data_IF_823325936874
#
_entry.id   IF_823325936874
#
_cell.length_a   1.000
_cell.length_b   1.000
_cell.length_c   1.000
_cell.angle_alpha   90.00
_cell.angle_beta   90.00
_cell.angle_gamma   90.00
#
_symmetry.space_group_name_H-M   'P 1'
#
loop_
_entity.id
_entity.type
_entity.pdbx_description
1 polymer ?
#
# COMPACT_ATOMS: atom_id res chain seq x y z
N UNK A 1 25.09 -41.08 5.40
CA UNK A 1 23.13 -41.03 5.66
C UNK A 1 23.45 -40.36 6.86
N UNK A 2 24.68 -40.84 8.14
CA UNK A 2 24.62 -40.30 9.19
C UNK A 2 24.06 -38.77 9.54
N UNK A 3 25.17 -37.85 9.04
CA UNK A 3 25.31 -36.22 8.70
C UNK A 3 23.96 -35.53 8.17
N UNK A 4 23.41 -36.87 7.52
CA UNK A 4 21.88 -35.71 6.86
C UNK A 4 20.66 -35.84 8.28
N UNK A 5 20.76 -37.33 8.88
CA UNK A 5 19.47 -37.40 9.99
C UNK A 5 20.10 -36.53 11.20
N UNK A 6 21.42 -35.89 10.93
CA UNK A 6 21.34 -35.40 12.35
C UNK A 6 21.57 -33.86 11.99
N UNK A 7 21.47 -33.20 10.95
CA UNK A 7 21.16 -31.95 10.20
C UNK A 7 19.44 -31.91 10.29
N UNK A 8 18.89 -32.80 10.15
CA UNK A 8 17.51 -32.48 10.18
C UNK A 8 17.02 -32.94 11.66
N UNK A 9 17.39 -33.65 12.53
CA UNK A 9 17.55 -33.71 13.96
C UNK A 9 17.72 -32.45 14.77
N UNK A 10 19.27 -31.58 14.74
CA UNK A 10 19.53 -30.14 15.38
C UNK A 10 18.70 -29.47 14.11
N UNK A 11 17.75 -29.32 13.16
CA UNK A 11 17.25 -28.36 12.42
C UNK A 11 15.43 -28.52 12.50
N UNK A 12 15.34 -29.50 12.74
CA UNK A 12 13.39 -30.20 13.09
C UNK A 12 12.41 -29.34 12.96
N UNK A 13 13.01 -27.68 13.46
CA UNK A 13 12.52 -26.43 13.99
C UNK A 13 11.98 -25.69 11.89
N UNK A 14 13.45 -25.98 11.64
CA UNK A 14 13.37 -25.72 10.30
C UNK A 14 13.11 -26.13 8.83
N UNK A 15 12.57 -27.36 9.25
CA UNK A 15 12.52 -28.33 8.36
C UNK A 15 11.20 -28.17 8.48
N UNK A 16 10.67 -28.39 9.52
CA UNK A 16 8.83 -28.07 10.03
C UNK A 16 8.17 -26.58 9.39
N UNK A 17 9.26 -25.72 9.33
CA UNK A 17 8.89 -24.36 9.08
C UNK A 17 8.98 -24.69 7.11
N UNK A 18 10.05 -25.16 7.04
CA UNK A 18 10.20 -24.91 5.26
C UNK A 18 9.23 -26.15 4.79
N UNK A 19 8.37 -27.18 5.40
CA UNK A 19 7.70 -28.26 4.86
C UNK A 19 6.20 -27.39 5.21
N UNK A 20 5.75 -26.90 6.13
CA UNK A 20 4.78 -25.82 5.79
C UNK A 20 4.92 -24.95 4.80
N UNK A 21 5.87 -24.24 4.63
CA UNK A 21 5.41 -22.94 4.05
C UNK A 21 5.60 -23.65 2.23
N UNK A 22 6.29 -24.93 1.88
CA UNK A 22 6.09 -25.90 0.87
C UNK A 22 4.55 -26.29 0.53
N UNK A 23 4.21 -26.68 1.96
CA UNK A 23 2.39 -27.12 1.54
C UNK A 23 1.43 -25.62 1.33
N UNK A 24 2.41 -24.53 2.42
CA UNK A 24 1.48 -23.48 1.85
C UNK A 24 1.65 -23.06 0.43
N UNK A 25 2.73 -22.96 -0.50
CA UNK A 25 3.22 -22.97 -1.77
C UNK A 25 2.00 -23.73 -2.57
N UNK A 26 2.47 -24.87 -2.30
CA UNK A 26 1.10 -26.11 -2.96
C UNK A 26 -0.61 -25.87 -3.01
N UNK A 27 -0.53 -25.81 -1.57
CA UNK A 27 -2.05 -24.94 -1.55
C UNK A 27 -3.04 -23.85 -2.60
N UNK A 28 -1.71 -23.19 -2.24
CA UNK A 28 -2.30 -21.45 -3.03
C UNK A 28 -1.50 -22.02 -4.70
N UNK A 29 -1.35 -22.91 -4.79
CA UNK A 29 -0.39 -22.83 -6.09
C UNK A 29 -2.16 -23.60 -7.39
N UNK A 30 -3.12 -23.93 -6.73
CA UNK A 30 -3.96 -24.41 -6.97
C UNK A 30 -5.17 -24.16 -6.93
N UNK A 31 -5.44 -22.37 -7.29
CA UNK A 31 -7.38 -21.91 -8.04
C UNK A 31 -6.83 -20.93 -8.66
N UNK A 32 -6.13 -20.79 -10.06
CA UNK A 32 -6.39 -19.83 -11.31
C UNK A 32 -6.44 -20.75 -12.34
N UNK A 33 -7.25 -21.75 -12.61
CA UNK A 33 -7.72 -22.23 -13.80
C UNK A 33 -9.00 -21.39 -14.48
N UNK A 34 -8.54 -19.94 -14.91
CA UNK A 34 -9.06 -18.91 -15.29
C UNK A 34 -9.06 -19.96 -17.14
N UNK A 35 -10.07 -20.79 -17.31
CA UNK A 35 -10.06 -21.09 -18.51
C UNK A 35 -10.56 -19.84 -19.47
N UNK A 36 -9.75 -18.66 -20.45
CA UNK A 36 -10.23 -18.20 -21.11
C UNK A 36 -10.25 -18.81 -22.60
N UNK A 37 -10.77 -19.43 -23.64
CA UNK A 37 -11.34 -19.24 -24.76
C UNK A 37 -10.95 -20.44 -25.70
N UNK A 38 -12.74 -20.85 -26.18
CA UNK A 38 -12.44 -20.66 -27.88
C UNK A 38 -12.69 -22.60 -28.45
N UNK A 39 -13.83 -22.64 -29.02
CA UNK A 39 -14.21 -23.81 -29.75
C UNK A 39 -15.23 -24.45 -29.63
N UNK A 40 -16.11 -24.16 -30.59
CA UNK A 40 -17.61 -24.95 -30.65
C UNK A 40 -17.20 -26.82 -30.02
N UNK A 41 -18.39 -27.15 -29.57
CA UNK A 41 -19.09 -28.24 -30.01
C UNK A 41 -19.89 -28.42 -28.72
N UNK A 42 -21.51 -28.43 -28.81
CA UNK A 42 -22.83 -28.99 -27.97
C UNK A 42 -22.43 -30.61 -27.84
N UNK A 43 -22.71 -31.44 -27.21
CA UNK A 43 -23.88 -31.07 -26.11
C UNK A 43 -24.09 -31.74 -24.58
N UNK A 44 -25.24 -31.03 -23.53
CA UNK A 44 -26.37 -31.17 -23.23
C UNK A 44 -26.23 -31.70 -21.69
N UNK A 45 -26.82 -31.34 -21.01
CA UNK A 45 -27.46 -31.86 -19.48
C UNK A 45 -26.66 -31.69 -18.49
N UNK A 46 -26.86 -30.62 -17.93
CA UNK A 46 -26.97 -30.91 -16.51
C UNK A 46 -26.80 -29.41 -15.35
N UNK A 47 -28.14 -28.30 -16.19
CA UNK A 47 -27.81 -26.98 -15.24
C UNK A 47 -29.44 -26.43 -15.31
N UNK A 48 -30.12 -27.04 -14.93
CA UNK A 48 -31.83 -26.35 -14.31
C UNK A 48 -32.31 -25.96 -13.09
N UNK A 49 -32.44 -25.32 -12.45
CA UNK A 49 -33.02 -24.60 -10.84
C UNK A 49 -31.78 -24.21 -10.21
N UNK A 50 -31.65 -22.96 -10.01
CA UNK A 50 -32.91 -22.02 -9.78
C UNK A 50 -32.18 -20.38 -10.06
N UNK A 51 -33.02 -20.37 -10.84
CA UNK A 51 -33.14 -18.59 -11.40
C UNK A 51 -34.10 -18.00 -10.17
N UNK A 52 -34.03 -17.61 -9.55
CA UNK A 52 -35.05 -16.45 -9.02
C UNK A 52 -34.36 -14.63 -9.28
N UNK A 53 -34.19 -14.27 -10.37
CA UNK A 53 -34.47 -12.68 -10.94
C UNK A 53 -35.25 -12.02 -9.62
N UNK A 54 -34.31 -11.33 -9.27
CA UNK A 54 -34.81 -9.71 -9.00
C UNK A 54 -34.46 -8.55 -9.53
N UNK A 55 -35.43 -7.77 -9.98
CA UNK A 55 -35.16 -6.80 -11.29
C UNK A 55 -34.42 -5.61 -10.67
N UNK A 56 -33.12 -5.07 -11.14
CA UNK A 56 -32.52 -3.81 -10.97
C UNK A 56 -33.57 -2.71 -11.37
N UNK A 57 -33.94 -1.88 -10.94
CA UNK A 57 -34.49 -0.58 -11.63
C UNK A 57 -32.96 0.08 -11.77
N UNK A 58 -32.58 0.53 -13.36
CA UNK A 58 -31.88 1.20 -14.01
C UNK A 58 -32.13 2.53 -13.61
N UNK A 59 -31.33 3.10 -12.93
CA UNK A 59 -30.95 4.77 -13.25
C UNK A 59 -29.75 4.86 -13.57
N UNK A 60 -29.73 5.74 -14.81
CA UNK A 60 -29.05 6.73 -15.35
C UNK A 60 -29.11 7.97 -14.18
N UNK A 61 -27.78 8.66 -13.95
CA UNK A 61 -28.12 10.09 -13.46
C UNK A 61 -27.31 9.89 -12.70
N UNK A 62 -25.89 11.33 -13.07
CA UNK A 62 -25.67 11.83 -11.51
C UNK A 62 -24.10 11.55 -10.89
N UNK A 63 -22.94 11.60 -11.49
CA UNK A 63 -21.54 11.49 -10.55
C UNK A 63 -22.47 12.45 -9.39
N UNK A 64 -22.70 11.32 -8.55
CA UNK A 64 -22.77 11.85 -6.72
C UNK A 64 -21.37 11.83 -6.29
N UNK A 65 -21.18 12.67 -6.04
CA UNK A 65 -19.43 12.71 -5.35
C UNK A 65 -19.76 11.92 -3.64
N UNK A 66 -20.03 10.32 -4.27
CA UNK A 66 -20.44 9.27 -2.70
C UNK A 66 -19.63 9.37 -1.98
N UNK A 67 -19.83 9.98 -0.77
CA UNK A 67 -18.37 9.71 0.41
C UNK A 67 -19.26 8.07 1.03
N UNK A 68 -17.60 7.46 0.17
CA UNK A 68 -17.89 6.28 0.26
C UNK A 68 -17.99 5.78 2.04
N UNK A 69 -19.09 4.98 2.14
CA UNK A 69 -20.06 4.44 3.55
C UNK A 69 -19.31 3.51 3.49
N UNK A 70 -19.61 2.92 4.57
CA UNK A 70 -19.92 1.27 5.21
C UNK A 70 -21.10 0.93 5.24
N UNK A 71 -20.80 -0.51 4.93
CA UNK A 71 -22.40 -0.95 4.68
C UNK A 71 -23.10 -1.10 5.59
N UNK A 72 -24.36 -2.03 6.14
CA UNK A 72 -24.57 -2.00 7.37
C UNK A 72 -24.31 -3.21 8.13
N UNK A 73 -23.48 -3.92 7.14
CA UNK A 73 -22.88 -5.37 7.55
C UNK A 73 -21.92 -5.27 8.27
N UNK A 74 -20.69 -4.10 7.57
CA UNK A 74 -19.85 -3.87 8.36
C UNK A 74 -19.88 -2.82 9.37
N UNK A 75 -20.51 -1.92 9.57
CA UNK A 75 -21.27 -0.75 10.82
C UNK A 75 -21.31 -2.02 12.02
N UNK A 76 -22.29 -2.98 11.73
CA UNK A 76 -22.55 -4.33 12.46
C UNK A 76 -21.20 -4.85 13.03
N UNK A 77 -20.68 -5.37 12.08
CA UNK A 77 -19.31 -6.05 12.27
C UNK A 77 -18.54 -4.89 13.20
N UNK A 78 -18.34 -3.78 13.15
CA UNK A 78 -17.68 -2.44 14.01
C UNK A 78 -18.51 -2.68 15.14
N UNK A 79 -19.64 -2.38 15.39
CA UNK A 79 -20.09 -2.03 16.61
C UNK A 79 -19.44 -3.23 17.93
N UNK A 80 -19.58 -4.41 17.43
CA UNK A 80 -19.62 -5.87 17.75
C UNK A 80 -17.99 -6.10 18.54
N UNK A 81 -17.08 -5.28 18.03
CA UNK A 81 -15.57 -5.38 18.14
C UNK A 81 -15.50 -5.56 19.44
N UNK A 82 -14.29 -6.18 20.48
CA UNK A 82 -14.39 -6.79 21.48
C UNK A 82 -13.21 -5.71 21.77
N UNK A 83 -12.79 -5.68 23.20
CA UNK A 83 -11.93 -4.73 23.56
C UNK A 83 -10.64 -5.38 22.90
N UNK A 84 -9.98 -6.15 22.58
CA UNK A 84 -8.52 -6.67 22.24
C UNK A 84 -8.75 -5.91 20.62
N UNK A 85 -9.94 -6.75 19.59
CA UNK A 85 -10.18 -6.09 18.45
C UNK A 85 -9.96 -4.60 18.37
N UNK A 86 -10.54 -3.84 19.35
CA UNK A 86 -10.64 -2.13 19.10
C UNK A 86 -9.04 -1.75 19.30
N UNK A 87 -8.28 -2.40 20.61
CA UNK A 87 -6.69 -2.18 20.23
C UNK A 87 -5.64 -2.20 19.01
N UNK A 88 -5.86 -3.37 18.15
CA UNK A 88 -5.52 -3.70 17.46
C UNK A 88 -5.80 -3.06 15.92
N UNK A 89 -7.33 -2.74 16.24
CA UNK A 89 -7.65 -1.47 14.99
C UNK A 89 -7.33 -0.18 15.46
N UNK A 90 -6.94 0.48 16.91
CA UNK A 90 -7.03 1.60 17.07
C UNK A 90 -5.29 1.86 16.53
N UNK A 91 -4.06 0.80 17.08
CA UNK A 91 -2.94 0.53 16.27
C UNK A 91 -2.75 0.71 14.77
N UNK A 92 -3.80 0.04 13.94
CA UNK A 92 -3.61 -0.02 12.96
C UNK A 92 -4.00 1.34 11.96
N UNK A 93 -5.29 2.13 12.83
CA UNK A 93 -5.70 3.17 12.32
C UNK A 93 -4.62 4.48 13.10
N UNK A 94 -3.97 4.06 13.88
CA UNK A 94 -2.77 5.58 13.93
C UNK A 94 -1.47 5.21 13.12
N UNK A 95 -1.16 4.18 12.55
CA UNK A 95 -0.30 4.22 11.81
C UNK A 95 -0.46 4.25 9.88
N UNK A 96 1.00 5.14 9.84
CA UNK A 96 0.69 5.29 8.58
C UNK A 96 1.42 4.06 7.72
N UNK A 97 1.49 3.91 6.57
CA UNK A 97 1.36 2.61 5.87
C UNK A 97 2.18 3.20 4.50
N UNK A 98 3.26 2.27 4.16
CA UNK A 98 4.36 2.57 3.20
C UNK A 98 4.27 1.15 2.78
N UNK A 99 4.09 1.03 1.16
CA UNK A 99 4.27 -0.14 0.29
C UNK A 99 5.59 -0.59 0.47
N UNK A 100 5.57 -2.02 0.26
CA UNK A 100 6.97 -2.61 0.90
C UNK A 100 7.68 -2.45 -0.42
N UNK A 101 7.30 -2.47 -2.07
CA UNK A 101 8.01 -2.07 -2.86
C UNK A 101 8.43 0.07 -3.22
N UNK A 102 8.27 0.34 -2.22
CA UNK A 102 8.50 1.53 -1.73
C UNK A 102 7.54 2.53 -2.81
N UNK A 103 6.53 2.00 -3.96
CA UNK A 103 5.66 2.57 -4.48
C UNK A 103 4.20 2.50 -4.00
N UNK A 104 4.13 3.38 -3.41
CA UNK A 104 2.83 3.78 -2.70
C UNK A 104 2.57 3.99 -1.30
N UNK A 105 0.98 4.69 -0.77
CA UNK A 105 1.03 4.68 0.80
C UNK A 105 -0.62 4.34 0.90
N UNK A 106 -0.87 4.51 2.33
CA UNK A 106 -1.90 3.66 2.54
C UNK A 106 -2.07 4.11 4.05
N UNK A 107 -3.58 5.16 4.15
CA UNK A 107 -4.58 5.10 5.49
C UNK A 107 -5.02 4.35 5.98
N UNK A 108 -5.52 3.94 6.67
CA UNK A 108 -7.26 3.01 7.76
C UNK A 108 -7.70 3.84 8.52
N UNK A 109 -8.74 4.50 8.68
CA UNK A 109 -9.56 4.92 9.44
C UNK A 109 -11.34 4.66 9.54
N UNK A 110 -11.36 5.01 10.22
CA UNK A 110 -12.94 4.52 11.03
C UNK A 110 -13.44 2.85 10.00
N UNK A 111 -12.80 2.29 9.69
CA UNK A 111 -12.94 1.40 8.57
C UNK A 111 -13.00 1.57 7.37
N UNK A 112 -12.16 2.93 6.84
CA UNK A 112 -11.62 3.17 5.49
C UNK A 112 -10.56 2.66 5.15
N UNK A 113 -9.92 2.39 3.99
CA UNK A 113 -8.57 2.51 3.30
C UNK A 113 -8.30 3.00 2.44
N UNK A 114 -7.87 4.15 2.42
CA UNK A 114 -7.35 4.99 1.41
C UNK A 114 -5.83 4.73 0.98
N UNK A 115 -5.49 4.14 -0.28
CA UNK A 115 -4.34 3.54 -0.91
C UNK A 115 -4.13 4.97 -2.11
N UNK A 116 -2.57 5.47 -2.06
CA UNK A 116 -2.48 6.45 -3.11
C UNK A 116 -1.10 5.87 -3.59
N UNK A 117 -1.00 5.45 -4.81
CA UNK A 117 -0.37 5.01 -5.26
C UNK A 117 0.17 5.60 -7.19
N UNK A 118 1.29 5.42 -7.81
CA UNK A 118 1.52 5.87 -9.25
C UNK A 118 0.97 5.15 -10.41
N UNK A 119 0.29 5.51 -10.95
CA UNK A 119 -0.41 4.86 -12.28
C UNK A 119 0.41 5.58 -13.40
N UNK A 120 1.15 4.64 -13.96
CA UNK A 120 2.01 5.13 -15.08
C UNK A 120 0.99 4.59 -16.51
N UNK A 121 1.11 6.39 -16.98
CA UNK A 121 -0.09 5.79 -18.27
C UNK A 121 0.84 6.91 -19.60
N UNK A 122 1.13 6.61 -21.03
CA UNK A 122 1.93 7.47 -21.70
C UNK A 122 2.69 8.05 -21.12
N UNK A 123 3.95 7.33 -20.87
CA UNK A 123 5.25 7.98 -19.91
C UNK A 123 5.19 8.84 -19.23
N UNK A 124 3.76 9.64 -18.90
CA UNK A 124 3.61 10.18 -17.12
C UNK A 124 3.12 9.21 -16.40
N UNK A 125 3.58 9.61 -15.03
CA UNK A 125 3.12 9.17 -13.77
C UNK A 125 2.17 10.09 -13.25
N UNK A 126 0.63 9.53 -12.84
CA UNK A 126 -0.42 10.03 -11.93
C UNK A 126 -0.10 9.56 -10.98
N UNK A 127 -0.39 10.41 -10.03
CA UNK A 127 -1.16 9.55 -8.55
C UNK A 127 -2.24 9.12 -8.65
N UNK A 128 -3.11 7.98 -8.20
CA UNK A 128 -4.20 7.13 -8.26
C UNK A 128 -4.38 7.76 -6.58
N UNK A 129 -5.75 7.75 -6.44
CA UNK A 129 -6.47 7.73 -4.98
C UNK A 129 -7.49 6.40 -5.10
N UNK A 130 -7.50 4.94 -4.60
CA UNK A 130 -7.92 4.32 -4.61
C UNK A 130 -9.07 4.34 -2.66
N UNK A 131 -10.29 4.32 -2.58
CA UNK A 131 -10.90 4.25 -1.25
C UNK A 131 -11.49 3.12 -1.63
N UNK A 132 -11.28 2.51 -0.27
CA UNK A 132 -12.31 1.00 -0.31
C UNK A 132 -12.68 0.99 1.43
N UNK A 133 -13.81 0.20 1.57
CA UNK A 133 -14.62 0.12 3.32
C UNK A 133 -13.96 -1.24 3.26
N UNK A 134 -13.77 -1.58 5.02
CA UNK A 134 -13.91 -2.82 5.16
C UNK A 134 -14.32 -2.99 6.78
N UNK A 135 -14.26 -4.40 7.16
CA UNK A 135 -15.00 -4.54 8.40
C UNK A 135 -13.91 -5.44 8.86
N UNK A 136 -13.74 -5.93 10.06
CA UNK A 136 -12.85 -7.28 10.36
C UNK A 136 -14.23 -7.78 11.08
N UNK A 137 -14.50 -9.53 10.96
CA UNK A 137 -15.44 -10.54 11.04
C UNK A 137 -15.05 -11.52 12.53
N UNK A 138 -13.77 -11.35 12.31
CA UNK A 138 -13.08 -12.60 12.93
C UNK A 138 -11.45 -11.86 12.80
N UNK A 139 -10.97 -12.57 14.51
CA UNK A 139 -9.56 -12.47 14.72
C UNK A 139 -9.32 -13.56 15.32
N UNK A 140 -7.79 -14.14 14.49
CA UNK A 140 -7.44 -15.30 15.31
C UNK A 140 -5.67 -14.87 15.45
N UNK A 141 -5.15 -15.35 16.54
CA UNK A 141 -3.55 -14.88 17.04
C UNK A 141 -2.82 -16.00 16.91
N UNK A 142 -1.94 -15.61 15.71
CA UNK A 142 -1.10 -17.03 15.60
C UNK A 142 0.31 -16.83 16.57
N UNK A 143 0.75 -17.74 17.47
CA UNK A 143 1.66 -17.88 18.47
C UNK A 143 2.76 -17.43 17.51
N UNK A 144 3.83 -16.61 18.39
CA UNK A 144 4.69 -15.74 17.93
C UNK A 144 5.83 -17.11 17.59
N UNK A 145 7.05 -16.61 16.89
CA UNK A 145 8.29 -17.21 16.51
C UNK A 145 8.83 -17.54 18.21
N UNK A 146 9.91 -18.70 18.47
CA UNK A 146 10.22 -18.89 19.76
C UNK A 146 11.32 -17.97 20.26
N UNK A 147 11.62 -16.82 19.36
CA UNK A 147 12.44 -15.80 19.67
C UNK A 147 11.69 -14.35 20.01
N UNK A 148 10.36 -14.43 19.81
CA UNK A 148 9.50 -13.52 20.15
C UNK A 148 9.66 -11.82 19.36
N UNK A 149 10.52 -12.52 18.58
CA UNK A 149 10.95 -11.35 17.21
C UNK A 149 9.55 -11.28 16.68
N UNK A 150 8.58 -12.03 16.18
CA UNK A 150 7.79 -12.26 15.22
C UNK A 150 6.68 -12.73 16.03
N UNK A 151 5.28 -11.75 15.92
CA UNK A 151 3.54 -12.12 16.27
C UNK A 151 2.61 -12.03 14.90
N UNK A 152 1.91 -12.69 14.70
CA UNK A 152 0.88 -12.39 13.83
C UNK A 152 -0.68 -12.46 14.15
N UNK A 153 -1.23 -11.44 13.60
CA UNK A 153 -2.88 -11.31 13.95
C UNK A 153 -3.06 -11.38 12.97
N UNK A 154 -4.27 -11.97 12.29
CA UNK A 154 -5.07 -13.17 11.11
C UNK A 154 -6.68 -12.27 11.30
N UNK A 155 -7.06 -11.02 9.84
CA UNK A 155 -8.57 -10.81 10.25
C UNK A 155 -9.20 -12.20 9.53
N UNK A 156 -10.63 -11.93 9.69
CA UNK A 156 -11.05 -12.71 8.29
C UNK A 156 -11.67 -11.42 8.49
N UNK A 157 -11.89 -10.35 7.24
CA UNK A 157 -12.41 -9.12 6.61
C UNK A 157 -13.32 -9.10 5.58
N UNK A 158 -14.46 -7.99 5.53
CA UNK A 158 -15.20 -7.90 4.59
C UNK A 158 -15.50 -6.91 3.64
N UNK A 159 -15.44 -6.74 2.46
CA UNK A 159 -15.45 -5.21 1.37
C UNK A 159 -16.51 -4.74 1.57
N UNK A 160 -16.88 -3.91 0.66
CA UNK A 160 -18.07 -3.19 0.81
C UNK A 160 -19.32 -3.73 -0.75
N UNK A 161 -18.36 -4.83 -1.12
CA UNK A 161 -19.35 -6.13 -1.76
C UNK A 161 -19.51 -7.20 -1.13
N UNK A 162 -19.21 -7.43 0.05
CA UNK A 162 -19.63 -8.31 0.92
C UNK A 162 -18.30 -9.75 0.82
N UNK A 163 -17.76 -9.94 0.17
CA UNK A 163 -16.71 -10.63 -0.52
C UNK A 163 -15.59 -10.84 0.74
N UNK A 164 -15.68 -12.11 1.48
CA UNK A 164 -14.46 -12.32 2.61
C UNK A 164 -13.72 -12.53 2.03
N UNK A 165 -12.27 -12.00 2.60
CA UNK A 165 -10.53 -11.67 2.51
C UNK A 165 -10.28 -11.97 4.07
N UNK A 166 -8.76 -12.12 3.79
CA UNK A 166 -7.91 -12.78 4.61
C UNK A 166 -6.60 -10.91 5.43
N UNK A 167 -6.69 -10.54 5.85
CA UNK A 167 -5.65 -9.59 6.41
C UNK A 167 -5.02 -10.37 7.13
N UNK A 168 -3.52 -9.77 7.15
CA UNK A 168 -2.80 -10.39 8.21
C UNK A 168 -1.55 -9.19 8.96
N UNK A 169 -1.67 -8.41 9.73
CA UNK A 169 -1.08 -8.26 10.67
C UNK A 169 -0.03 -8.77 11.59
N UNK A 170 1.40 -8.18 10.73
CA UNK A 170 3.01 -8.60 11.68
C UNK A 170 3.43 -7.89 11.96
N UNK A 171 3.71 -8.09 13.58
CA UNK A 171 4.64 -7.32 14.39
C UNK A 171 5.87 -7.96 14.15
N UNK A 172 6.80 -7.25 14.24
CA UNK A 172 8.54 -7.39 13.77
C UNK A 172 9.42 -6.59 14.76
N UNK A 173 9.62 -7.27 15.40
CA UNK A 173 11.01 -6.52 16.73
C UNK A 173 12.49 -7.27 16.78
N UNK A 174 12.97 -5.89 16.13
CA UNK A 174 14.56 -6.72 15.11
C UNK A 174 15.29 -6.58 16.66
N UNK A 175 15.30 -6.31 17.67
CA UNK A 175 16.37 -6.15 18.28
C UNK A 175 16.17 -7.55 19.23
N UNK A 176 14.94 -8.06 18.98
CA UNK A 176 14.77 -10.15 19.57
C UNK A 176 15.41 -10.90 18.13
N UNK A 177 15.61 -10.02 17.11
CA UNK A 177 16.51 -11.10 16.42
C UNK A 177 18.22 -10.97 16.12
N UNK A 178 17.92 -10.14 16.47
CA UNK A 178 19.83 -9.68 16.12
C UNK A 178 20.54 -8.76 17.39
N UNK A 179 19.84 -8.99 18.61
CA UNK A 179 20.66 -8.24 19.76
C UNK A 179 21.23 -6.54 19.88
N UNK A 180 20.62 -6.18 18.03
CA UNK A 180 20.84 -4.95 17.67
C UNK A 180 19.76 -4.50 16.92
N UNK A 181 18.68 -3.32 16.96
CA UNK A 181 18.08 -3.16 15.66
C UNK A 181 17.22 -2.08 16.30
N UNK A 182 16.56 -1.21 14.80
CA UNK A 182 15.94 -0.81 14.74
C UNK A 182 14.30 -0.94 15.60
N UNK A 183 13.52 0.27 16.12
CA UNK A 183 12.51 -0.01 16.46
C UNK A 183 11.52 -0.57 16.05
N UNK A 184 10.39 -1.57 16.91
CA UNK A 184 9.64 -2.34 16.50
C UNK A 184 8.37 -1.40 15.51
N UNK A 185 7.85 -2.53 14.66
CA UNK A 185 7.67 -2.00 13.31
C UNK A 185 6.30 -3.44 12.98
N UNK A 186 5.21 -2.95 12.35
CA UNK A 186 4.31 -3.59 11.85
C UNK A 186 4.20 -3.61 10.33
N UNK A 187 3.58 -5.14 9.83
CA UNK A 187 3.54 -4.79 7.73
C UNK A 187 2.31 -5.81 8.09
N UNK A 188 1.71 -4.82 7.34
CA UNK A 188 -0.10 -5.46 7.12
C UNK A 188 0.18 -5.77 5.59
N UNK A 189 -0.72 -7.16 5.43
CA UNK A 189 -0.75 -7.83 4.13
C UNK A 189 -2.27 -7.96 3.94
N UNK A 190 -3.06 -7.73 2.98
CA UNK A 190 -4.40 -8.07 2.05
C UNK A 190 -4.28 -8.38 0.99
N UNK A 191 -5.51 -9.14 0.62
CA UNK A 191 -5.20 -9.65 -1.06
C UNK A 191 -6.30 -8.18 -1.62
N UNK A 192 -7.15 -7.41 -0.87
CA UNK A 192 -8.36 -6.39 -1.02
C UNK A 192 -6.91 -5.12 -1.48
N UNK A 193 -5.62 -5.15 -1.02
CA UNK A 193 -4.55 -4.11 -1.34
C UNK A 193 -4.33 -4.26 -2.59
N UNK A 194 -3.52 -2.67 -3.38
CA UNK A 194 -3.82 -2.54 -4.40
C UNK A 194 -1.99 -3.11 -4.57
N UNK A 195 -1.60 -3.14 -3.40
CA UNK A 195 0.22 -3.65 -3.45
C UNK A 195 0.15 -5.15 -2.72
N UNK A 196 0.63 -5.68 -3.57
CA UNK A 196 0.48 -7.33 -3.22
C UNK A 196 1.53 -7.53 -1.98
N UNK A 197 2.39 -7.20 -2.08
CA UNK A 197 3.42 -7.31 -1.00
C UNK A 197 3.21 -6.40 0.58
N UNK A 198 2.19 -5.64 0.11
CA UNK A 198 1.53 -5.34 0.95
C UNK A 198 1.95 -3.92 2.03
N UNK A 199 1.99 -3.55 2.94
CA UNK A 199 2.09 -2.72 3.61
C UNK A 199 3.08 -2.26 4.91
N UNK A 200 3.82 -1.53 5.27
CA UNK A 200 5.05 -1.39 6.24
C UNK A 200 4.85 -0.31 6.94
N UNK A 201 5.20 0.16 8.37
CA UNK A 201 4.99 1.82 9.17
C UNK A 201 6.38 2.12 9.27
N UNK A 202 7.37 0.85 9.11
CA UNK A 202 8.80 1.17 9.13
C UNK A 202 9.70 2.08 7.99
N UNK A 203 9.02 2.04 6.99
CA UNK A 203 9.01 2.44 5.52
C UNK A 203 8.32 3.72 5.31
N UNK A 204 7.52 4.12 6.30
CA UNK A 204 6.63 5.48 5.74
C UNK A 204 7.49 6.55 6.50
N UNK A 205 7.60 7.29 5.42
CA UNK A 205 8.11 8.62 5.64
C UNK A 205 6.58 9.58 6.54
N UNK A 206 6.52 10.20 7.44
CA UNK A 206 5.12 10.88 8.05
C UNK A 206 5.34 11.80 7.18
N UNK A 207 6.57 12.55 7.07
CA UNK A 207 6.49 13.93 6.02
C UNK A 207 7.77 13.87 5.44
N UNK A 208 7.79 14.61 4.25
CA UNK A 208 9.36 14.97 3.79
C UNK A 208 10.06 15.93 3.91
N UNK A 209 10.98 15.96 4.68
CA UNK A 209 11.54 17.63 4.67
C UNK A 209 11.85 18.28 3.57
N UNK A 210 12.11 19.90 3.56
CA UNK A 210 11.72 20.11 2.42
C UNK A 210 12.92 21.42 2.57
N UNK A 211 14.65 21.10 1.88
CA UNK A 211 15.48 22.21 1.91
C UNK A 211 15.74 22.85 0.68
N UNK A 212 16.25 23.86 1.24
CA UNK A 212 16.80 25.11 0.13
C UNK A 212 15.25 26.47 -0.08
N UNK A 213 13.94 25.40 -0.34
CA UNK A 213 12.76 26.20 -0.84
C UNK A 213 12.33 27.51 0.17
N UNK A 214 13.36 28.01 0.92
CA UNK A 214 12.81 28.99 2.08
C UNK A 214 13.07 30.33 1.28
N UNK A 215 13.91 30.62 0.78
CA UNK A 215 14.97 31.24 -0.57
C UNK A 215 13.19 32.30 -1.30
N UNK A 216 13.89 33.49 -1.59
CA UNK A 216 13.13 34.50 -2.61
C UNK A 216 13.71 33.77 -3.84
N UNK A 217 14.29 33.29 -4.16
CA UNK A 217 14.31 32.95 -5.54
C UNK A 217 13.53 31.70 -5.67
N UNK A 218 13.46 30.34 -5.05
CA UNK A 218 12.19 29.16 -5.19
C UNK A 218 11.61 29.97 -5.01
N UNK A 219 10.71 31.16 -4.04
CA UNK A 219 9.12 31.70 -3.93
C UNK A 219 8.78 32.30 -5.57
N UNK A 220 10.13 33.21 -6.10
CA UNK A 220 9.81 33.92 -7.72
C UNK A 220 9.64 32.65 -8.27
N UNK A 221 10.30 31.76 -9.10
CA UNK A 221 10.17 30.68 -9.68
C UNK A 221 8.98 30.09 -9.58
N UNK A 222 8.67 29.92 -8.68
CA UNK A 222 6.68 29.36 -8.52
C UNK A 222 5.66 30.29 -7.91
N UNK A 223 5.84 32.06 -8.43
CA UNK A 223 5.28 32.64 -8.07
C UNK A 223 4.30 32.88 -6.55
N UNK A 224 5.19 32.21 -5.76
CA UNK A 224 4.84 32.29 -4.21
C UNK A 224 4.35 31.01 -4.07
N UNK A 225 3.76 30.03 -4.84
CA UNK A 225 2.94 29.01 -4.12
C UNK A 225 3.68 27.92 -3.32
N UNK A 226 4.33 27.95 -2.54
CA UNK A 226 5.39 27.44 -1.88
C UNK A 226 4.34 26.44 -1.16
N UNK A 227 3.16 26.86 -1.01
CA UNK A 227 2.43 25.82 0.07
C UNK A 227 1.79 24.36 -0.68
N UNK A 228 1.32 25.58 -2.14
CA UNK A 228 0.69 24.31 -3.34
C UNK A 228 1.59 22.94 -3.59
N UNK A 229 2.68 23.87 -3.77
CA UNK A 229 4.04 23.24 -4.57
C UNK A 229 4.29 21.84 -3.30
N UNK A 230 4.79 22.34 -1.77
CA UNK A 230 4.99 21.61 -0.93
C UNK A 230 4.07 19.93 -1.35
N UNK A 231 2.59 20.55 -0.92
CA UNK A 231 1.28 19.63 -1.03
C UNK A 231 1.36 18.87 -2.21
N UNK A 232 1.54 19.27 -3.31
CA UNK A 232 1.42 18.62 -4.67
C UNK A 232 2.72 17.72 -4.53
N UNK A 233 3.79 17.87 -4.06
CA UNK A 233 5.02 16.70 -4.36
C UNK A 233 5.29 16.49 -3.26
N UNK A 234 4.10 16.11 -1.79
CA UNK A 234 3.91 15.53 -0.65
C UNK A 234 3.24 14.15 -1.18
N UNK A 235 2.44 14.39 -2.13
CA UNK A 235 1.11 13.90 -2.84
C UNK A 235 1.75 12.98 -4.03
N UNK A 236 2.91 13.48 -4.75
CA UNK A 236 3.32 12.85 -5.60
C UNK A 236 4.44 11.86 -4.58
N UNK A 237 5.06 12.04 -3.81
CA UNK A 237 6.16 11.37 -3.11
C UNK A 237 5.33 9.85 -2.39
N UNK A 238 4.36 10.51 -1.81
CA UNK A 238 3.42 9.71 -0.95
C UNK A 238 2.76 8.42 -1.70
N UNK A 239 2.45 8.66 -3.09
CA UNK A 239 2.19 8.12 -4.07
C UNK A 239 3.20 6.75 -5.10
N UNK A 240 4.95 7.56 -4.74
CA UNK A 240 5.60 6.79 -5.92
C UNK A 240 6.88 6.74 -5.10
N UNK A 241 7.20 7.09 -4.25
CA UNK A 241 8.63 7.08 -3.25
C UNK A 241 7.95 7.60 -1.90
N UNK A 242 7.53 6.40 -1.27
CA UNK A 242 6.53 6.83 -0.11
C UNK A 242 7.50 6.63 0.97
N UNK A 243 8.41 6.15 1.00
CA UNK A 243 10.13 6.25 2.04
C UNK A 243 10.71 7.56 1.75
N UNK A 244 10.62 8.38 0.76
CA UNK A 244 11.68 9.94 1.04
C UNK A 244 10.91 10.54 2.47
N UNK A 245 12.32 10.97 2.99
CA UNK A 245 12.34 11.63 3.95
C UNK A 245 12.50 13.19 3.92
N UNK A 246 13.51 13.29 3.00
CA UNK A 246 13.85 14.67 2.55
C UNK A 246 13.71 15.13 1.45
N UNK A 247 14.09 16.08 1.05
CA UNK A 247 13.89 16.60 -0.43
C UNK A 247 14.52 17.94 -0.12
N UNK A 248 15.82 18.02 -1.05
CA UNK A 248 16.78 18.90 -1.50
C UNK A 248 16.75 19.41 -2.51
N UNK A 249 16.44 20.99 -3.28
CA UNK A 249 16.27 21.98 -4.12
C UNK A 249 18.26 21.67 -4.45
N UNK A 250 18.66 21.98 -5.81
CA UNK A 250 19.57 22.04 -5.91
C UNK A 250 19.99 23.44 -5.89
N UNK A 251 19.07 24.45 -6.38
CA UNK A 251 19.21 25.76 -6.24
C UNK A 251 18.89 26.47 -7.85
N UNK A 252 18.95 25.15 -8.93
CA UNK A 252 18.63 25.21 -10.60
C UNK A 252 16.80 25.57 -10.96
N UNK A 253 16.68 25.83 -11.57
CA UNK A 253 15.56 26.80 -12.32
C UNK A 253 15.83 26.62 -13.98
N UNK A 254 15.23 26.04 -14.56
CA UNK A 254 15.20 26.36 -16.06
C UNK A 254 14.06 26.51 -16.19
N UNK A 255 13.84 28.07 -17.25
CA UNK A 255 12.94 28.56 -17.52
C UNK A 255 12.51 28.15 -19.13
N UNK A 256 11.51 27.81 -19.52
CA UNK A 256 11.30 27.75 -20.96
C UNK A 256 10.02 28.53 -21.20
N UNK A 257 9.95 29.95 -21.26
CA UNK A 257 9.40 30.38 -22.25
C UNK A 257 8.04 30.35 -23.16
N UNK A 258 8.92 29.12 -23.86
CA UNK A 258 7.90 28.78 -25.15
C UNK A 258 6.86 28.29 -24.19
N UNK A 259 6.61 26.70 -23.65
CA UNK A 259 5.90 26.04 -23.20
C UNK A 259 5.27 26.47 -21.69
N UNK A 260 5.96 28.12 -21.48
CA UNK A 260 4.85 28.16 -20.48
C UNK A 260 5.57 27.83 -18.79
N UNK A 261 6.74 27.15 -19.01
CA UNK A 261 7.40 26.02 -17.95
C UNK A 261 8.34 26.54 -17.14
N UNK A 262 9.00 26.06 -15.84
CA UNK A 262 9.71 26.13 -14.98
C UNK A 262 10.27 24.76 -14.67
N UNK A 263 11.49 24.44 -14.77
CA UNK A 263 11.64 23.20 -14.14
C UNK A 263 12.90 23.30 -12.96
N UNK A 264 12.45 22.50 -12.16
CA UNK A 264 13.25 22.57 -10.72
C UNK A 264 13.85 21.19 -10.35
N UNK A 265 14.82 21.13 -9.61
CA UNK A 265 15.58 19.63 -9.54
C UNK A 265 15.65 19.40 -8.31
N UNK A 266 15.20 18.02 -7.50
CA UNK A 266 15.09 18.03 -5.85
C UNK A 266 16.31 16.49 -5.89
N UNK A 267 17.28 16.39 -5.04
CA UNK A 267 17.71 15.66 -4.68
C UNK A 267 16.90 14.86 -3.17
N UNK A 268 16.77 13.50 -3.59
CA UNK A 268 16.05 12.22 -2.95
C UNK A 268 17.05 12.15 -1.92
N UNK A 269 16.15 11.90 -0.24
CA UNK A 269 17.04 10.70 0.68
C UNK A 269 15.98 9.96 1.20
N UNK A 270 15.48 8.79 0.86
CA UNK A 270 14.99 7.72 2.01
C UNK A 270 15.35 7.31 3.11
N UNK A 271 14.29 6.95 3.84
CA UNK A 271 14.39 6.29 5.07
C UNK A 271 15.48 5.09 5.33
N UNK A 272 15.42 4.07 4.19
CA UNK A 272 15.88 3.16 4.24
C UNK A 272 17.80 2.96 3.26
N UNK A 273 18.43 2.91 3.57
CA UNK A 273 19.70 2.23 3.25
C UNK A 273 19.70 1.63 2.25
N UNK A 274 18.58 0.82 2.08
CA UNK A 274 18.50 -0.26 0.95
C UNK A 274 19.20 0.37 -0.60
N UNK A 275 19.75 0.23 -1.28
CA UNK A 275 21.06 0.65 -2.62
C UNK A 275 20.42 0.50 -3.62
N UNK A 276 18.91 -0.44 -3.66
CA UNK A 276 18.34 -0.88 -4.52
C UNK A 276 16.88 0.18 -4.93
N UNK A 277 16.10 1.14 -4.13
CA UNK A 277 15.31 1.90 -4.29
C UNK A 277 15.94 4.04 -4.43
N UNK A 278 16.86 4.05 -4.58
CA UNK A 278 17.51 5.42 -4.55
C UNK A 278 17.21 5.92 -5.93
N UNK A 279 15.92 6.37 -6.44
CA UNK A 279 16.20 7.69 -7.13
C UNK A 279 17.10 8.49 -6.56
N UNK A 280 18.26 9.36 -7.28
CA UNK A 280 18.81 10.27 -6.75
C UNK A 280 18.21 11.73 -6.67
N UNK A 281 17.39 11.78 -7.43
CA UNK A 281 16.40 12.89 -7.82
C UNK A 281 15.11 12.79 -8.41
N UNK A 282 14.31 13.86 -8.01
CA UNK A 282 13.06 14.20 -8.72
C UNK A 282 13.24 14.76 -9.36
N UNK A 283 12.59 15.35 -11.09
CA UNK A 283 11.94 16.98 -11.02
C UNK A 283 11.07 17.57 -11.36
N UNK A 284 10.29 18.63 -11.03
CA UNK A 284 8.94 19.09 -11.11
C UNK A 284 9.04 20.17 -11.83
N UNK A 285 8.33 20.06 -12.67
CA UNK A 285 7.83 21.34 -13.80
C UNK A 285 6.87 22.29 -13.06
N UNK A 286 6.77 23.04 -12.99
CA UNK A 286 5.91 23.99 -12.79
C UNK A 286 5.36 24.89 -13.81
N UNK A 287 3.58 24.69 -14.17
CA UNK A 287 3.75 25.41 -15.05
C UNK A 287 3.23 26.93 -15.17
N UNK A 288 4.06 28.12 -15.55
CA UNK A 288 3.73 29.72 -15.29
C UNK A 288 2.13 29.88 -15.82
N UNK A 289 1.58 29.39 -16.17
CA UNK A 289 0.19 29.71 -16.97
C UNK A 289 -0.76 29.29 -15.79
N UNK A 290 -0.88 28.08 -15.86
CA UNK A 290 -1.99 27.49 -15.46
C UNK A 290 -1.68 27.14 -13.82
N UNK A 291 -0.42 27.19 -13.24
CA UNK A 291 0.13 27.64 -11.72
C UNK A 291 0.06 26.10 -11.57
N UNK A 292 -0.18 25.07 -12.19
CA UNK A 292 0.20 23.38 -12.12
C UNK A 292 1.71 22.78 -11.86
N UNK A 293 1.35 21.83 -10.80
CA UNK A 293 3.03 21.03 -11.06
C UNK A 293 3.06 19.93 -11.27
N UNK A 294 3.85 19.55 -12.25
CA UNK A 294 4.36 17.94 -12.80
C UNK A 294 5.26 17.56 -12.33
N UNK A 295 5.32 15.95 -11.73
CA UNK A 295 6.76 15.58 -11.17
C UNK A 295 6.95 14.30 -11.89
N UNK A 296 8.15 14.41 -12.32
CA UNK A 296 9.30 13.10 -13.06
C UNK A 296 10.38 12.60 -12.66
N UNK A 297 9.96 11.32 -12.64
CA UNK A 297 11.62 10.76 -11.81
C UNK A 297 13.21 10.70 -12.59
N UNK A 298 13.78 10.80 -12.26
CA UNK A 298 15.14 11.09 -13.20
C UNK A 298 15.53 9.77 -12.32
N UNK A 299 15.74 8.94 -13.63
CA UNK A 299 16.58 7.82 -13.55
C UNK A 299 18.08 7.53 -14.12
#
# INVERSE_FOLDING_TARGET
>A
MDKFMEFLKNNTAVVAVAAGIVLFIAMNGITSCVAKGGGNDAPADAQEQLEQKSEQPSHKGDAADSKTELTERQRSAIRDYDQATKQIVEQIENSKWAANDGSGSMTIKDGIITESYGESKDSVKKTKKQVQTFAITAVDTIAGDQTGALSWEVFSVIDASGNDHIMTLSRVDPAALTGEGNDTYFELKCDMFHNENGYSNNRCAESAKFNGIEGDNFKKAIDGRTKEFKRSVIEYLLANHSTTTELTWDGTVIENFNESTCTLTFGIKNATNAAEDSLPSILVIYHTDTHEFEEVDVQ
#
